data_IF_482807043349
#
_entry.id   IF_482807043349
#
_cell.length_a   1.000
_cell.length_b   1.000
_cell.length_c   1.000
_cell.angle_alpha   90.00
_cell.angle_beta   90.00
_cell.angle_gamma   90.00
#
_symmetry.space_group_name_H-M   'P 1'
#
loop_
_entity.id
_entity.type
_entity.pdbx_description
1 polymer ?
#
# COMPACT_ATOMS: atom_id res chain seq x y z
N UNK A 1 -9.08 -7.03 16.74
CA UNK A 1 -9.93 -6.00 16.29
C UNK A 1 -10.11 -6.03 14.55
N UNK A 2 -10.85 -6.13 13.66
CA UNK A 2 -10.93 -5.79 12.57
C UNK A 2 -11.66 -5.18 11.32
N UNK A 3 -11.23 -4.64 10.57
CA UNK A 3 -12.19 -3.31 9.95
C UNK A 3 -12.52 -4.48 8.45
N UNK A 4 -14.00 -3.68 8.31
CA UNK A 4 -14.27 -4.16 6.93
C UNK A 4 -13.68 -2.93 5.61
N UNK A 5 -13.43 -3.37 4.45
CA UNK A 5 -13.18 -2.34 3.81
C UNK A 5 -14.17 -2.96 2.19
N UNK A 6 -14.14 -1.30 1.79
CA UNK A 6 -14.14 -2.16 0.16
C UNK A 6 -13.14 -2.07 -0.69
N UNK A 7 -13.14 -2.52 -1.89
CA UNK A 7 -12.47 -2.88 -2.88
C UNK A 7 -11.35 -1.73 -3.14
N UNK A 8 -11.82 -1.05 -3.08
CA UNK A 8 -11.11 0.54 -3.59
C UNK A 8 -9.74 0.95 -2.48
N UNK A 9 -10.80 0.74 -1.16
CA UNK A 9 -9.26 0.85 0.05
C UNK A 9 -8.32 -0.29 -0.03
N UNK A 10 -8.69 -1.49 -0.58
CA UNK A 10 -7.67 -2.41 -0.85
C UNK A 10 -7.26 -2.76 -1.93
N UNK A 11 -7.44 -1.97 -2.73
CA UNK A 11 -5.91 -1.48 -3.88
C UNK A 11 -5.25 -0.70 -3.62
N UNK A 12 -5.57 0.48 -2.45
CA UNK A 12 -4.96 1.30 -1.86
C UNK A 12 -3.43 0.68 -0.72
N UNK A 13 -3.66 -0.24 -0.26
CA UNK A 13 -3.36 -1.39 0.14
C UNK A 13 -2.10 -1.98 -0.40
N UNK A 14 -2.69 -3.05 -1.40
CA UNK A 14 -1.82 -3.48 -2.35
C UNK A 14 -0.87 -2.82 -3.26
N UNK A 15 -1.20 -1.66 -3.46
CA UNK A 15 -0.27 -0.54 -4.27
C UNK A 15 0.62 -0.30 -3.30
N UNK A 16 0.87 -0.29 -2.09
CA UNK A 16 2.05 0.00 -1.20
C UNK A 16 3.05 -1.12 -1.68
N UNK A 17 2.78 -2.84 -1.94
CA UNK A 17 3.26 -3.49 -2.35
C UNK A 17 3.99 -3.41 -3.65
N UNK A 18 3.86 -2.21 -4.32
CA UNK A 18 4.15 -1.99 -5.66
C UNK A 18 5.33 -0.85 -5.45
N UNK A 19 5.52 -0.40 -4.65
CA UNK A 19 6.70 0.67 -4.10
C UNK A 19 8.39 0.08 -4.20
N UNK A 20 8.79 0.61 -5.04
CA UNK A 20 10.44 -0.23 -5.31
C UNK A 20 10.71 0.02 -4.09
N UNK A 21 11.94 -1.04 -3.81
CA UNK A 21 12.30 -1.15 -2.41
C UNK A 21 13.15 0.36 -1.82
N UNK A 22 13.57 0.27 -2.51
CA UNK A 22 14.82 2.00 -2.74
C UNK A 22 13.93 3.20 -2.36
N UNK A 23 12.57 3.17 -2.78
CA UNK A 23 12.15 4.14 -2.09
C UNK A 23 11.24 3.78 -0.64
N UNK A 24 10.89 2.89 -0.12
CA UNK A 24 10.78 2.58 0.96
C UNK A 24 11.97 2.82 1.74
N UNK A 25 13.26 2.33 1.27
CA UNK A 25 14.20 2.87 2.27
C UNK A 25 14.59 4.33 2.23
N UNK A 26 14.02 4.96 1.32
CA UNK A 26 14.25 6.26 1.25
C UNK A 26 13.11 7.04 2.12
N UNK A 27 12.31 6.92 2.35
CA UNK A 27 11.01 6.75 2.97
C UNK A 27 10.77 6.84 4.24
N UNK A 28 11.53 5.25 4.75
CA UNK A 28 11.77 5.08 5.72
C UNK A 28 12.90 5.55 6.92
N UNK A 29 13.90 6.22 6.32
CA UNK A 29 15.09 7.43 7.08
C UNK A 29 14.53 8.19 7.75
N UNK A 30 13.29 8.74 7.51
CA UNK A 30 13.20 9.78 8.33
C UNK A 30 12.03 9.49 9.79
N UNK A 31 12.24 8.09 10.15
CA UNK A 31 12.13 7.30 11.29
C UNK A 31 12.93 6.80 12.24
N UNK A 32 12.88 6.44 13.35
CA UNK A 32 14.04 5.74 14.29
C UNK A 32 13.59 4.29 13.41
N UNK A 33 12.84 3.53 13.21
CA UNK A 33 12.48 2.14 12.61
C UNK A 33 13.04 1.97 11.19
N UNK A 34 14.38 1.81 11.31
CA UNK A 34 14.96 1.93 9.31
C UNK A 34 14.50 0.34 8.96
N UNK A 35 14.57 0.09 7.86
CA UNK A 35 14.24 -0.73 7.27
C UNK A 35 15.39 -1.99 6.94
N UNK A 36 16.22 -1.81 8.47
CA UNK A 36 17.70 -2.62 8.24
C UNK A 36 18.72 -2.36 7.34
N UNK A 37 19.33 -3.10 6.44
CA UNK A 37 20.25 -3.08 5.38
C UNK A 37 20.04 -2.24 4.49
N UNK A 38 19.03 -2.14 4.39
CA UNK A 38 18.14 -1.66 2.91
C UNK A 38 18.06 -0.16 3.56
N UNK A 39 18.47 0.81 4.30
CA UNK A 39 18.94 1.58 4.82
C UNK A 39 20.17 2.04 4.56
N UNK A 40 20.84 1.38 5.07
CA UNK A 40 22.18 1.66 4.68
C UNK A 40 22.48 1.34 3.01
N UNK A 41 22.18 0.43 2.64
CA UNK A 41 22.34 0.09 0.73
C UNK A 41 21.83 1.72 0.49
N UNK A 42 20.54 1.96 0.50
CA UNK A 42 20.29 3.40 0.16
C UNK A 42 20.98 4.19 0.43
N UNK A 43 21.57 4.73 1.81
CA UNK A 43 22.59 5.69 2.34
C UNK A 43 23.98 5.39 1.53
N UNK A 44 24.09 4.32 1.15
CA UNK A 44 25.44 4.40 0.65
C UNK A 44 25.46 4.50 -0.88
N UNK A 45 24.24 4.59 -1.55
CA UNK A 45 24.19 4.86 -3.21
C UNK A 45 23.90 6.65 -3.11
N UNK A 46 23.29 7.05 -2.07
CA UNK A 46 22.90 8.29 -1.95
C UNK A 46 24.61 9.53 -1.61
N UNK A 47 25.17 8.51 -0.90
CA UNK A 47 26.15 9.09 -0.60
C UNK A 47 27.49 9.17 -1.83
N UNK A 48 27.34 8.10 -2.63
CA UNK A 48 28.71 7.77 -3.70
C UNK A 48 28.54 9.47 -4.58
N UNK A 49 29.72 9.64 -5.26
CA UNK A 49 30.06 10.69 -5.31
C UNK A 49 29.40 10.21 -7.33
N UNK A 50 28.64 11.46 -7.76
CA UNK A 50 28.17 11.58 -8.66
C UNK A 50 29.22 11.43 -10.04
N UNK A 51 30.71 11.46 -9.94
CA UNK A 51 31.42 11.25 -10.90
C UNK A 51 31.63 9.60 -11.20
N UNK A 52 31.13 8.77 -10.23
CA UNK A 52 31.32 7.35 -10.31
C UNK A 52 30.30 7.01 -11.50
N UNK A 53 29.15 7.53 -11.74
CA UNK A 53 28.64 6.97 -12.81
C UNK A 53 28.67 8.15 -14.09
N UNK A 54 27.79 7.34 -15.12
CA UNK A 54 28.21 7.21 -16.86
C UNK A 54 27.28 8.95 -16.68
N UNK A 55 26.24 9.17 -16.56
CA UNK A 55 25.42 10.31 -16.21
C UNK A 55 24.84 11.03 -15.06
N UNK A 56 24.41 11.47 -14.57
CA UNK A 56 23.38 12.07 -13.52
C UNK A 56 22.47 11.69 -13.36
N UNK A 57 21.45 11.09 -14.18
CA UNK A 57 20.27 10.42 -14.07
C UNK A 57 20.51 8.83 -13.68
N UNK A 58 21.38 8.28 -13.66
CA UNK A 58 21.77 7.33 -13.54
C UNK A 58 21.64 6.97 -11.87
N UNK A 59 22.13 7.68 -11.05
CA UNK A 59 21.82 7.72 -9.82
C UNK A 59 20.82 8.40 -8.97
N UNK A 60 20.20 9.44 -9.64
CA UNK A 60 18.57 9.87 -9.74
C UNK A 60 17.47 8.59 -9.96
N UNK A 61 17.84 7.60 -10.64
CA UNK A 61 17.20 6.38 -11.06
C UNK A 61 17.33 5.46 -9.87
N UNK A 62 18.22 5.28 -8.74
CA UNK A 62 18.94 4.74 -7.68
C UNK A 62 18.31 5.40 -6.52
N UNK A 63 18.13 6.77 -6.55
CA UNK A 63 17.55 7.51 -5.83
C UNK A 63 16.64 7.66 -5.63
N UNK A 64 15.75 7.87 -6.34
CA UNK A 64 14.36 8.15 -6.61
C UNK A 64 13.83 7.34 -7.59
N UNK A 65 13.85 5.97 -7.35
CA UNK A 65 12.97 4.84 -8.06
C UNK A 65 11.76 4.99 -9.07
N UNK A 66 11.78 4.99 -10.29
CA UNK A 66 10.47 4.73 -10.51
C UNK A 66 9.65 3.45 -10.26
N UNK A 67 8.23 3.49 -10.05
CA UNK A 67 7.32 2.48 -9.74
C UNK A 67 7.08 1.71 -11.40
N UNK A 68 7.44 0.58 -11.96
CA UNK A 68 6.98 0.11 -12.87
C UNK A 68 5.66 -0.15 -13.38
N UNK A 69 4.65 -0.04 -11.94
CA UNK A 69 3.73 -0.15 -11.47
C UNK A 69 2.88 1.40 -12.11
N UNK A 70 3.84 2.33 -12.21
CA UNK A 70 2.97 3.02 -11.57
C UNK A 70 2.16 4.20 -12.62
N UNK A 71 1.91 3.00 -13.93
CA UNK A 71 0.43 3.34 -14.54
C UNK A 71 -0.43 2.79 -14.23
N UNK A 72 -0.17 1.67 -13.75
CA UNK A 72 -1.26 0.72 -13.06
C UNK A 72 -1.87 1.43 -11.75
N UNK A 73 -1.40 1.94 -10.90
CA UNK A 73 -1.42 2.73 -10.20
C UNK A 73 -1.88 4.50 -9.69
N UNK A 74 -1.91 5.05 -11.13
CA UNK A 74 -2.20 5.89 -11.18
C UNK A 74 -3.45 6.22 -11.71
N UNK A 75 -4.69 4.85 -11.51
CA UNK A 75 -5.72 4.63 -11.52
C UNK A 75 -6.73 5.06 -9.67
N UNK A 76 -5.74 5.00 -9.16
CA UNK A 76 -5.90 4.99 -7.47
C UNK A 76 -6.72 6.36 -7.08
N UNK A 77 -7.54 6.58 -6.65
CA UNK A 77 -7.58 7.64 -5.70
C UNK A 77 -6.90 8.72 -5.31
N UNK A 78 -5.66 7.59 -4.54
CA UNK A 78 -4.71 8.53 -3.86
C UNK A 78 -3.46 7.74 -4.70
N UNK A 79 -2.41 9.47 -5.04
CA UNK A 79 -1.06 9.20 -5.83
C UNK A 79 -0.21 9.23 -4.82
N UNK A 80 0.93 8.09 -4.74
CA UNK A 80 1.98 7.34 -3.97
C UNK A 80 3.30 7.74 -4.63
N UNK A 81 3.36 8.14 -5.56
CA UNK A 81 4.19 7.90 -6.40
C UNK A 81 4.95 9.60 -6.49
N UNK A 82 4.04 10.32 -5.87
CA UNK A 82 4.43 11.71 -5.78
C UNK A 82 4.72 12.71 -7.16
N UNK A 83 3.77 12.33 -8.38
CA UNK A 83 3.72 12.57 -9.60
C UNK A 83 2.47 13.31 -9.80
N UNK A 84 2.09 14.68 -10.10
CA UNK A 84 0.73 14.86 -10.16
C UNK A 84 0.08 14.10 -10.93
N UNK A 85 -0.97 13.04 -10.52
CA UNK A 85 -1.84 12.68 -11.29
C UNK A 85 -3.22 13.63 -11.53
N UNK A 86 -3.27 13.51 -12.93
CA UNK A 86 -4.61 14.71 -13.13
C UNK A 86 -5.79 13.63 -13.47
N UNK A 87 -5.66 12.83 -13.78
CA UNK A 87 -6.99 11.53 -14.27
C UNK A 87 -7.20 10.47 -13.52
N UNK A 88 -8.53 11.00 -12.63
CA UNK A 88 -9.79 9.66 -11.68
C UNK A 88 -10.49 9.12 -12.91
N UNK A 89 -9.94 7.94 -13.43
CA UNK A 89 -10.85 6.88 -14.05
C UNK A 89 -11.13 5.86 -13.04
N UNK A 90 -12.56 5.78 -13.02
CA UNK A 90 -13.30 5.08 -12.13
C UNK A 90 -13.51 3.53 -12.72
N UNK A 91 -12.36 3.11 -11.63
CA UNK A 91 -12.51 1.38 -12.51
C UNK A 91 -11.19 0.51 -11.64
N UNK A 92 -11.44 -0.89 -11.91
CA UNK A 92 -10.96 -1.73 -11.00
C UNK A 92 -9.27 -1.75 -11.19
N UNK A 93 -8.54 -1.86 -10.66
CA UNK A 93 -6.87 -2.14 -10.93
C UNK A 93 -6.24 -3.39 -10.20
N UNK A 94 -6.65 -3.69 -9.13
CA UNK A 94 -6.24 -5.37 -9.34
C UNK A 94 -7.27 -6.40 -8.96
N UNK A 95 -8.37 -6.04 -8.69
CA UNK A 95 -9.91 -6.66 -8.85
C UNK A 95 -10.56 -6.78 -10.18
N UNK A 96 -11.12 -7.74 -10.39
CA UNK A 96 -12.00 -7.92 -11.51
C UNK A 96 -13.71 -7.47 -10.87
N UNK A 97 -14.24 -7.55 -10.11
CA UNK A 97 -15.52 -7.21 -9.25
C UNK A 97 -15.06 -6.32 -8.22
N UNK A 98 -16.22 -5.99 -8.12
CA UNK A 98 -16.51 -5.34 -6.19
C UNK A 98 -16.83 -6.16 -4.99
N UNK A 99 -16.15 -5.88 -3.95
CA UNK A 99 -16.20 -6.75 -3.44
C UNK A 99 -15.61 -6.07 -1.54
N UNK A 100 -16.25 -6.81 -0.39
CA UNK A 100 -16.15 -6.43 0.42
C UNK A 100 -14.91 -7.01 1.37
N UNK A 101 -13.93 -6.70 2.07
CA UNK A 101 -13.08 -7.25 2.75
C UNK A 101 -12.87 -7.42 4.30
N UNK A 102 -12.42 -8.06 5.00
CA UNK A 102 -12.25 -8.23 6.07
C UNK A 102 -10.42 -7.83 6.77
N UNK A 103 -10.22 -6.95 6.56
CA UNK A 103 -8.55 -6.51 7.20
C UNK A 103 -8.45 -6.93 8.66
N UNK A 104 -7.55 -7.36 9.14
CA UNK A 104 -7.30 -7.97 10.26
C UNK A 104 -6.34 -7.25 10.78
N UNK A 105 -5.71 -6.82 12.24
CA UNK A 105 -4.78 -6.84 13.09
C UNK A 105 -3.38 -7.01 12.44
N UNK A 106 -2.89 -7.55 11.70
CA UNK A 106 -1.89 -8.34 10.80
C UNK A 106 -1.48 -7.17 9.14
N UNK A 107 -3.21 -6.97 9.14
CA UNK A 107 -3.17 -6.54 7.65
C UNK A 107 -3.50 -7.61 6.60
N UNK A 108 -3.92 -8.84 7.50
CA UNK A 108 -4.25 -10.01 6.33
C UNK A 108 -5.56 -9.71 5.96
N UNK A 109 -6.01 -9.34 4.57
CA UNK A 109 -6.51 -9.05 3.61
C UNK A 109 -7.66 -10.47 3.36
N UNK A 110 -9.42 -10.77 3.89
CA UNK A 110 -9.82 -11.68 3.88
C UNK A 110 -11.02 -11.19 2.96
N UNK A 111 -11.51 -11.97 1.79
CA UNK A 111 -12.47 -11.63 0.93
C UNK A 111 -13.93 -11.63 1.84
N UNK A 112 -14.84 -11.14 1.91
CA UNK A 112 -15.97 -11.26 2.40
C UNK A 112 -17.16 -11.90 1.26
N UNK A 113 -17.48 -13.04 1.34
CA UNK A 113 -18.71 -13.67 0.66
C UNK A 113 -20.14 -14.00 1.19
N UNK A 114 -20.85 -13.42 0.97
CA UNK A 114 -22.51 -13.63 1.13
C UNK A 114 -22.63 -15.20 1.90
N UNK A 115 -22.15 -15.76 1.15
CA UNK A 115 -22.20 -17.30 1.56
C UNK A 115 -21.66 -17.96 2.90
N UNK A 116 -20.43 -17.27 3.48
CA UNK A 116 -19.14 -17.63 4.16
C UNK A 116 -19.29 -16.97 5.40
N UNK A 117 -20.26 -15.65 5.61
CA UNK A 117 -19.67 -14.33 6.60
C UNK A 117 -19.75 -15.01 7.69
N UNK A 118 -20.93 -15.69 7.82
CA UNK A 118 -20.96 -16.37 9.44
C UNK A 118 -19.72 -17.79 9.67
N UNK A 119 -19.32 -18.08 8.87
CA UNK A 119 -18.34 -19.34 8.89
C UNK A 119 -16.57 -18.45 9.08
N UNK A 120 -16.63 -17.41 8.71
CA UNK A 120 -15.51 -16.44 8.46
C UNK A 120 -15.70 -15.65 10.04
N UNK A 121 -16.88 -15.12 10.49
CA UNK A 121 -16.69 -14.48 11.85
C UNK A 121 -16.47 -15.62 12.83
N UNK A 122 -17.21 -16.67 12.76
CA UNK A 122 -16.67 -18.08 13.57
C UNK A 122 -15.07 -18.40 13.85
N UNK A 123 -14.51 -18.46 12.49
CA UNK A 123 -12.88 -18.76 12.24
C UNK A 123 -12.06 -17.41 12.84
N UNK A 124 -12.35 -16.61 12.79
CA UNK A 124 -12.48 -14.91 13.13
C UNK A 124 -12.28 -15.13 15.08
N UNK A 125 -12.75 -16.10 15.26
CA UNK A 125 -12.78 -16.69 16.84
C UNK A 125 -14.27 -15.50 17.25
N UNK A 126 -15.17 -15.32 16.68
CA UNK A 126 -16.24 -14.36 17.04
C UNK A 126 -17.47 -15.58 17.41
N UNK A 127 -18.14 -15.72 18.65
CA UNK A 127 -18.76 -17.01 18.91
C UNK A 127 -19.71 -16.26 19.07
N UNK A 128 -20.50 -14.92 18.84
CA UNK A 128 -21.47 -14.63 18.93
C UNK A 128 -21.49 -13.09 18.42
N UNK A 129 -22.78 -12.84 17.45
CA UNK A 129 -22.43 -11.36 16.93
C UNK A 129 -23.01 -10.37 18.23
N UNK A 130 -23.81 -10.76 18.96
CA UNK A 130 -24.37 -10.14 19.85
C UNK A 130 -23.26 -9.05 21.08
N UNK A 131 -21.89 -9.73 20.62
CA UNK A 131 -20.64 -9.16 21.07
C UNK A 131 -19.88 -8.46 20.21
N UNK A 132 -20.20 -7.99 19.45
CA UNK A 132 -19.63 -7.24 18.31
C UNK A 132 -20.25 -5.80 18.59
N UNK A 133 -19.03 -4.73 18.55
CA UNK A 133 -19.50 -3.42 18.35
C UNK A 133 -19.15 -2.87 16.99
N UNK A 134 -19.94 -2.28 16.39
CA UNK A 134 -19.35 -1.57 15.24
C UNK A 134 -19.34 -0.29 15.50
N UNK A 135 -18.06 0.37 14.58
CA UNK A 135 -17.75 1.34 14.25
C UNK A 135 -17.67 2.12 13.27
N UNK A 136 -17.71 2.72 12.69
CA UNK A 136 -17.42 3.52 11.03
C UNK A 136 -16.42 5.24 11.31
N UNK A 137 -15.29 4.49 10.38
CA UNK A 137 -14.30 5.69 10.46
C UNK A 137 -14.27 5.61 8.85
N UNK A 138 -14.31 7.30 8.67
CA UNK A 138 -13.89 8.40 7.60
C UNK A 138 -12.57 8.15 7.28
N UNK A 139 -11.69 7.95 6.50
CA UNK A 139 -10.36 7.89 5.17
C UNK A 139 -10.45 8.76 4.72
N UNK A 140 -9.34 10.04 4.43
CA UNK A 140 -9.21 10.73 3.24
C UNK A 140 -10.42 12.40 3.62
N UNK A 141 -9.49 13.48 2.36
CA UNK A 141 -9.39 14.40 2.73
C UNK A 141 -11.27 14.86 2.48
N UNK A 142 -11.56 15.72 3.33
CA UNK A 142 -13.31 16.42 3.24
C UNK A 142 -13.56 16.81 1.90
#
# INVERSE_FOLDING_TARGET
>A
MFAEAEEDFVEILFSFLTLPLGTIARLSRKYEDKVGSLTSLYESVENLSIERFFETWYKDCLVYPINSSAHVCEKLKVNLHGTKSILYQPGAIFFKKKGKFIITEDLNIIPLMMDTSISLLNSLGVESIHLLHERTIFFGLK
#
